data_IF_011918399034
#
_entry.id   IF_011918399034
#
_cell.length_a   1.000
_cell.length_b   1.000
_cell.length_c   1.000
_cell.angle_alpha   90.00
_cell.angle_beta   90.00
_cell.angle_gamma   90.00
#
_symmetry.space_group_name_H-M   'P 1'
#
loop_
_entity.id
_entity.type
_entity.pdbx_description
1 polymer ?
#
# COMPACT_ATOMS: atom_id res chain seq x y z
N UNK A 1 24.38 -15.88 -13.64
CA UNK A 1 23.84 -15.67 -12.75
C UNK A 1 23.11 -14.44 -12.30
N UNK A 2 22.00 -14.16 -12.13
CA UNK A 2 21.25 -13.14 -12.38
C UNK A 2 21.44 -12.42 -10.40
N UNK A 3 21.82 -11.62 -10.17
CA UNK A 3 22.17 -10.83 -8.76
C UNK A 3 20.56 -10.47 -8.54
N UNK A 4 19.95 -11.60 -6.87
CA UNK A 4 18.45 -11.21 -7.24
C UNK A 4 18.23 -9.95 -6.65
N UNK A 5 17.06 -9.03 -6.49
CA UNK A 5 16.91 -8.07 -6.25
C UNK A 5 17.18 -8.44 -4.85
N UNK A 6 17.61 -7.02 -4.14
CA UNK A 6 17.21 -6.91 -2.64
C UNK A 6 15.85 -5.84 -2.80
N UNK A 7 14.89 -6.16 -2.30
CA UNK A 7 13.03 -5.64 -1.86
C UNK A 7 14.38 -3.59 -1.97
N UNK A 8 14.98 -3.32 -1.19
CA UNK A 8 14.90 -2.10 -0.59
C UNK A 8 15.23 -1.28 -2.11
N UNK A 9 16.11 -1.37 -3.39
CA UNK A 9 16.46 -0.80 -4.50
C UNK A 9 15.27 -0.80 -5.39
N UNK A 10 13.74 -1.53 -5.30
CA UNK A 10 12.81 -1.60 -5.71
C UNK A 10 11.86 -0.58 -5.18
N UNK A 11 11.83 -0.05 -3.72
CA UNK A 11 11.21 1.10 -3.28
C UNK A 11 12.17 2.62 -3.34
N UNK A 12 10.99 3.34 -3.43
CA UNK A 12 11.79 4.68 -3.66
C UNK A 12 11.16 5.28 -2.23
N UNK A 13 11.81 6.11 -2.07
CA UNK A 13 12.03 6.79 -0.60
C UNK A 13 10.66 7.52 -0.31
N UNK A 14 9.71 8.17 -1.48
CA UNK A 14 8.82 8.43 -1.87
C UNK A 14 7.58 7.88 -1.44
N UNK A 15 7.93 6.53 -1.88
CA UNK A 15 6.93 5.37 -1.55
C UNK A 15 6.90 5.18 -0.25
N UNK A 16 8.16 4.86 0.71
CA UNK A 16 8.15 4.74 2.00
C UNK A 16 7.81 5.73 2.59
N UNK A 17 8.16 7.07 2.52
CA UNK A 17 7.20 8.35 3.19
C UNK A 17 5.80 8.21 3.11
N UNK A 18 5.51 8.25 1.61
CA UNK A 18 3.90 7.95 1.41
C UNK A 18 3.13 6.57 2.40
N UNK A 19 4.04 5.77 2.43
CA UNK A 19 3.48 4.60 3.48
C UNK A 19 3.51 5.09 4.58
N UNK A 20 4.10 5.29 5.33
CA UNK A 20 4.10 5.66 6.67
C UNK A 20 3.01 6.78 6.85
N UNK A 21 2.85 7.65 5.84
CA UNK A 21 1.69 8.68 6.15
C UNK A 21 0.26 7.93 5.63
N UNK A 22 -0.06 7.39 4.74
CA UNK A 22 -1.16 6.28 4.65
C UNK A 22 -1.40 5.79 5.74
N UNK A 23 -0.37 4.55 6.45
CA UNK A 23 -0.41 4.25 7.29
C UNK A 23 -0.83 4.87 8.24
N UNK A 24 -0.33 6.03 8.95
CA UNK A 24 -0.83 7.08 10.20
C UNK A 24 -2.06 7.36 10.01
N UNK A 25 -2.61 7.51 8.34
CA UNK A 25 -4.19 8.03 8.22
C UNK A 25 -4.90 6.46 8.48
N UNK A 26 -4.50 5.28 8.30
CA UNK A 26 -5.40 4.21 9.18
C UNK A 26 -5.68 3.75 10.02
N UNK A 27 -4.98 4.71 11.22
CA UNK A 27 -4.66 4.42 12.93
C UNK A 27 -5.46 5.53 13.18
N UNK A 28 -5.32 6.56 13.11
CA UNK A 28 -5.79 8.09 13.25
C UNK A 28 -7.19 8.38 12.78
N UNK A 29 -7.58 7.50 11.27
CA UNK A 29 -8.83 7.97 10.88
C UNK A 29 -10.17 7.90 12.26
N UNK A 30 -10.32 6.62 12.70
CA UNK A 30 -11.14 6.38 13.79
C UNK A 30 -11.01 7.40 14.85
N UNK A 31 -10.40 7.64 15.43
CA UNK A 31 -10.31 8.93 16.48
C UNK A 31 -10.53 10.44 15.96
N UNK A 32 -10.30 10.80 15.28
CA UNK A 32 -10.03 11.65 14.12
C UNK A 32 -11.98 12.11 13.87
N UNK A 33 -12.66 10.81 14.13
CA UNK A 33 -13.99 10.71 13.54
C UNK A 33 -14.74 10.80 15.09
N UNK A 34 -14.01 9.82 15.84
CA UNK A 34 -14.45 9.75 17.80
C UNK A 34 -14.47 11.49 18.24
N UNK A 35 -13.64 12.23 17.88
CA UNK A 35 -14.11 13.86 18.32
C UNK A 35 -15.22 14.19 17.09
N UNK A 36 -15.52 14.06 16.51
CA UNK A 36 -16.70 14.73 15.86
C UNK A 36 -16.19 14.95 14.54
N UNK A 37 -15.39 15.26 14.31
CA UNK A 37 -14.66 15.99 12.79
C UNK A 37 -15.30 14.80 12.03
N UNK A 38 -15.31 16.01 10.46
CA UNK A 38 -15.72 15.27 9.54
C UNK A 38 -15.00 14.17 8.37
N UNK A 39 -15.25 13.36 7.53
CA UNK A 39 -14.24 12.78 7.06
C UNK A 39 -13.33 13.76 5.82
N UNK A 40 -14.07 14.73 5.72
CA UNK A 40 -13.87 15.95 4.28
C UNK A 40 -12.50 16.45 5.04
N UNK A 41 -12.33 16.84 6.08
CA UNK A 41 -11.50 17.38 6.96
C UNK A 41 -10.88 16.67 7.27
N UNK A 42 -10.25 15.58 7.06
CA UNK A 42 -9.06 14.29 7.52
C UNK A 42 -7.88 14.82 6.34
N UNK A 43 -8.09 14.43 5.21
CA UNK A 43 -7.17 14.38 4.37
C UNK A 43 -7.14 15.65 2.96
N UNK A 44 -5.90 16.69 2.84
CA UNK A 44 -6.46 17.66 1.73
C UNK A 44 -6.33 17.13 0.21
N UNK A 45 -6.47 15.90 0.38
CA UNK A 45 -7.01 15.47 -0.93
C UNK A 45 -7.74 14.58 -1.35
N UNK A 46 -9.45 14.86 -0.30
CA UNK A 46 -10.28 13.92 -0.03
C UNK A 46 -11.47 13.69 -1.63
N UNK A 47 -11.27 14.74 -2.13
CA UNK A 47 -11.99 14.97 -3.48
C UNK A 47 -11.32 13.77 -4.43
N UNK A 48 -9.91 13.68 -4.68
CA UNK A 48 -9.40 13.21 -5.36
C UNK A 48 -9.79 11.93 -5.75
N UNK A 49 -10.44 11.34 -6.55
CA UNK A 49 -9.93 9.56 -7.18
C UNK A 49 -9.17 8.90 -7.23
N UNK A 50 -8.57 8.51 -6.30
CA UNK A 50 -7.68 7.42 -5.93
C UNK A 50 -7.45 6.61 -6.91
N UNK A 51 -8.52 5.74 -7.46
CA UNK A 51 -9.43 4.68 -7.89
C UNK A 51 -9.03 5.15 -9.37
N UNK A 52 -9.22 6.11 -10.16
CA UNK A 52 -9.58 6.73 -11.34
C UNK A 52 -8.46 5.68 -12.42
N UNK A 53 -9.22 5.58 -13.41
CA UNK A 53 -8.50 4.86 -14.24
C UNK A 53 -7.02 5.41 -15.39
N UNK A 54 -7.07 6.69 -14.96
CA UNK A 54 -5.97 7.33 -15.14
C UNK A 54 -4.65 7.37 -14.85
N UNK A 55 -4.73 6.53 -13.03
CA UNK A 55 -3.96 6.24 -12.38
C UNK A 55 -3.92 4.78 -12.05
N UNK A 56 -4.58 4.09 -12.51
CA UNK A 56 -4.11 2.46 -12.62
C UNK A 56 -4.20 2.27 -14.02
N UNK A 57 -4.65 2.24 -15.02
CA UNK A 57 -3.92 2.06 -16.26
C UNK A 57 -2.68 1.86 -16.54
N UNK A 58 -1.91 3.01 -16.28
CA UNK A 58 -0.20 2.89 -16.41
C UNK A 58 0.39 2.12 -15.56
N UNK A 59 0.18 1.69 -14.71
CA UNK A 59 0.56 1.03 -13.61
C UNK A 59 0.24 -0.80 -14.20
N UNK A 60 -1.30 -1.02 -14.45
CA UNK A 60 -1.39 -2.36 -15.08
C UNK A 60 -0.48 -2.71 -16.53
N UNK A 61 -0.19 -1.45 -17.23
CA UNK A 61 0.60 -1.49 -18.14
C UNK A 61 1.92 -2.24 -18.04
N UNK A 62 2.48 -0.90 -17.52
CA UNK A 62 3.86 -1.29 -16.85
C UNK A 62 4.24 -2.75 -16.43
N UNK A 63 3.28 -3.23 -15.60
CA UNK A 63 3.69 -4.04 -14.32
C UNK A 63 4.45 -4.78 -14.88
N UNK A 64 4.58 -5.45 -16.11
CA UNK A 64 5.11 -7.15 -16.66
C UNK A 64 5.08 -7.20 -17.69
N UNK A 65 6.27 -6.87 -18.28
CA UNK A 65 7.21 -6.91 -20.13
C UNK A 65 8.30 -7.69 -20.57
N UNK A 66 7.59 -8.79 -21.46
CA UNK A 66 8.17 -9.88 -21.35
C UNK A 66 9.29 -10.44 -20.63
N UNK A 67 8.18 -10.74 -19.35
CA UNK A 67 8.75 -11.46 -18.02
C UNK A 67 10.00 -10.44 -17.26
N UNK A 68 9.86 -9.25 -17.67
CA UNK A 68 10.40 -8.27 -16.80
C UNK A 68 9.57 -7.25 -15.67
N UNK A 69 9.48 -7.35 -14.51
CA UNK A 69 8.97 -6.25 -13.54
C UNK A 69 9.19 -4.82 -13.72
N UNK A 70 8.51 -4.01 -14.10
CA UNK A 70 8.77 -2.12 -13.92
C UNK A 70 9.04 -2.07 -12.35
N UNK A 71 10.44 -1.55 -11.99
CA UNK A 71 10.86 -0.78 -10.67
C UNK A 71 9.14 -0.04 -10.42
N UNK A 72 9.25 0.66 -11.70
CA UNK A 72 8.42 1.94 -11.24
C UNK A 72 6.63 1.78 -10.78
N UNK A 73 6.64 0.39 -11.93
CA UNK A 73 4.85 0.14 -11.65
C UNK A 73 4.66 -0.96 -10.07
N UNK A 74 6.01 -1.49 -9.52
CA UNK A 74 6.28 -2.16 -8.66
C UNK A 74 5.72 -1.29 -7.67
N UNK A 75 6.21 -0.23 -7.19
CA UNK A 75 6.34 0.94 -6.55
C UNK A 75 5.09 1.23 -6.31
N UNK A 76 4.44 1.88 -7.50
CA UNK A 76 3.39 2.46 -8.12
C UNK A 76 2.13 1.96 -7.85
N UNK A 77 2.73 0.44 -7.41
CA UNK A 77 1.63 -0.42 -7.16
C UNK A 77 1.23 -0.21 -5.65
N UNK A 78 2.48 -0.60 -4.95
CA UNK A 78 1.68 -0.65 -3.74
C UNK A 78 1.32 1.24 -2.99
N UNK A 79 1.74 1.57 -3.97
CA UNK A 79 1.26 3.50 -3.27
C UNK A 79 -0.01 3.39 -3.34
N UNK A 80 -0.50 2.78 -4.95
CA UNK A 80 -1.68 2.89 -4.72
C UNK A 80 -2.72 2.49 -4.13
N UNK A 81 -2.22 1.20 -3.84
CA UNK A 81 -3.27 0.19 -2.91
C UNK A 81 -3.33 0.73 -1.40
N UNK A 82 -2.31 1.44 -1.15
CA UNK A 82 -2.20 2.21 -0.11
C UNK A 82 -3.03 3.22 -0.11
N UNK A 83 -2.78 4.06 -1.03
CA UNK A 83 -3.58 5.20 -1.71
C UNK A 83 -5.55 5.40 -1.09
N UNK A 84 -5.48 4.20 -1.76
CA UNK A 84 -7.15 3.70 -1.89
C UNK A 84 -7.49 2.89 -0.49
N UNK A 85 -6.96 2.37 0.07
CA UNK A 85 -7.66 1.93 1.73
C UNK A 85 -7.80 3.05 2.59
N UNK A 86 -5.64 3.94 2.67
CA UNK A 86 -6.26 5.16 3.47
C UNK A 86 -7.01 6.03 3.27
N UNK A 87 -8.27 6.27 2.09
CA UNK A 87 -9.28 7.00 1.77
C UNK A 87 -10.34 6.91 2.27
N UNK A 88 -10.49 8.65 3.61
CA UNK A 88 -11.67 8.55 3.99
C UNK A 88 -12.94 8.68 3.21
N UNK A 89 -12.78 9.06 2.29
CA UNK A 89 -14.16 9.34 1.54
C UNK A 89 -14.78 7.98 0.56
N UNK A 90 -15.96 8.13 1.49
CA UNK A 90 -16.71 7.08 0.82
C UNK A 90 -17.66 7.05 -0.66
N UNK A 91 -17.63 8.23 -1.28
CA UNK A 91 -18.55 8.49 -1.97
C UNK A 91 -17.65 8.05 -3.47
N UNK A 92 -16.23 7.94 -3.28
CA UNK A 92 -15.35 7.12 -4.34
C UNK A 92 -15.45 5.20 -4.17
N UNK A 93 -16.11 5.34 -5.09
CA UNK A 93 -15.80 3.24 -5.17
C UNK A 93 -14.95 3.10 -5.71
N UNK A 94 -13.33 2.25 -5.22
CA UNK A 94 -12.70 1.76 -5.35
C UNK A 94 -12.95 0.80 -5.43
N UNK A 95 -13.91 -0.39 -5.93
CA UNK A 95 -14.07 -1.66 -6.09
C UNK A 95 -13.03 -2.19 -7.43
N UNK A 96 -13.72 -1.40 -9.02
CA UNK A 96 -13.39 -1.68 -9.83
C UNK A 96 -11.63 -1.56 -9.62
N UNK A 97 -11.03 -0.58 -9.32
CA UNK A 97 -9.39 -0.05 -9.06
C UNK A 97 -8.68 -1.48 -7.93
N UNK A 98 -9.43 -1.91 -7.25
CA UNK A 98 -8.92 -2.81 -6.11
C UNK A 98 -8.87 -4.40 -6.71
N UNK A 99 -10.14 -4.74 -7.37
CA UNK A 99 -10.10 -5.95 -8.69
C UNK A 99 -9.03 -5.82 -9.45
N UNK A 100 -8.50 -4.37 -9.92
CA UNK A 100 -7.56 -4.94 -11.25
C UNK A 100 -6.22 -4.32 -10.40
N UNK A 101 -6.08 -4.19 -9.43
CA UNK A 101 -4.88 -4.70 -8.76
C UNK A 101 -4.47 -5.89 -8.25
N UNK A 102 -5.97 -6.21 -7.64
CA UNK A 102 -5.91 -8.23 -7.66
C UNK A 102 -5.85 -8.94 -8.84
N UNK A 103 -6.45 -8.93 -9.42
CA UNK A 103 -6.02 -9.30 -11.10
C UNK A 103 -4.31 -9.17 -11.46
N UNK A 104 -3.82 -7.97 -11.89
CA UNK A 104 -2.75 -8.01 -11.65
C UNK A 104 -1.71 -8.74 -10.82
N UNK A 105 -1.59 -8.45 -9.66
CA UNK A 105 -0.89 -9.75 -9.29
C UNK A 105 -1.49 -10.07 -7.66
N UNK A 106 -2.25 -11.33 -7.72
CA UNK A 106 -2.94 -11.48 -6.50
C UNK A 106 -2.14 -11.96 -5.13
N UNK A 107 -0.59 -12.24 -5.75
CA UNK A 107 0.31 -12.03 -4.44
C UNK A 107 0.57 -11.17 -3.49
N UNK A 108 0.88 -10.03 -4.42
CA UNK A 108 1.23 -9.17 -4.17
C UNK A 108 0.33 -8.05 -3.73
N UNK A 109 -1.36 -8.47 -4.21
CA UNK A 109 -2.36 -7.97 -3.61
C UNK A 109 -2.73 -8.29 -1.84
N UNK A 110 -2.92 -9.99 -2.16
CA UNK A 110 -2.72 -10.38 -0.46
C UNK A 110 -1.93 -9.93 0.12
N UNK A 111 -0.46 -9.42 -0.02
CA UNK A 111 0.58 -9.10 0.77
C UNK A 111 0.42 -8.02 1.87
N UNK A 112 -0.22 -6.80 0.45
CA UNK A 112 -0.83 -5.31 1.26
C UNK A 112 -1.70 -5.75 2.18
N UNK A 113 -2.87 -6.63 1.82
CA UNK A 113 -3.70 -6.37 2.15
C UNK A 113 -3.76 -7.14 3.58
N UNK A 114 -3.00 -8.12 3.64
CA UNK A 114 -2.66 -8.65 5.07
C UNK A 114 -1.88 -7.44 5.68
N UNK A 115 -1.26 -6.91 5.44
CA UNK A 115 -0.56 -5.88 6.03
C UNK A 115 -1.21 -4.56 6.85
N UNK A 116 -2.06 -4.28 5.53
CA UNK A 116 -2.89 -2.90 5.80
C UNK A 116 -3.97 -3.72 7.48
N UNK A 117 -4.73 -4.53 6.71
CA UNK A 117 -5.06 -5.64 8.16
C UNK A 117 -5.14 -5.03 9.55
N UNK A 118 -3.64 -6.30 9.63
CA UNK A 118 -3.04 -6.20 11.24
C UNK A 118 -2.41 -4.68 11.41
N UNK A 119 -2.23 -3.69 10.32
CA UNK A 119 -1.78 -2.19 10.76
C UNK A 119 -2.85 -1.79 11.44
N UNK A 120 -4.43 -1.55 11.17
CA UNK A 120 -5.28 -1.35 11.86
C UNK A 120 -6.17 -1.57 12.76
N UNK A 121 -5.82 -2.50 12.78
CA UNK A 121 -5.88 -2.95 14.30
C UNK A 121 -5.07 -2.83 15.54
N UNK A 122 -3.70 -2.50 15.11
CA UNK A 122 -3.29 -2.22 16.30
C UNK A 122 -3.34 -0.55 17.37
N UNK A 123 -4.00 -0.81 18.53
CA UNK A 123 -3.98 0.43 18.94
C UNK A 123 -2.96 1.16 19.68
N UNK A 124 -2.72 2.26 19.03
CA UNK A 124 -1.80 3.54 19.30
C UNK A 124 -1.92 3.89 20.64
N UNK A 125 -2.78 3.64 21.81
CA UNK A 125 -2.69 4.02 22.84
C UNK A 125 -2.31 2.43 23.85
N UNK A 126 -2.50 1.34 23.50
CA UNK A 126 -1.88 0.60 23.84
C UNK A 126 -0.16 0.49 24.71
N UNK A 127 0.17 0.46 25.42
CA UNK A 127 1.57 0.20 25.82
C UNK A 127 2.83 -0.93 24.86
N UNK A 128 3.75 -0.83 24.10
CA UNK A 128 4.46 -1.34 23.42
C UNK A 128 3.82 -1.99 21.75
N UNK A 129 2.81 -0.86 21.26
CA UNK A 129 1.96 -1.09 20.18
C UNK A 129 3.31 -0.73 19.00
N UNK A 130 3.99 0.43 19.00
CA UNK A 130 5.76 0.25 18.46
C UNK A 130 6.01 -0.68 17.84
N UNK A 131 6.82 -1.39 19.28
CA UNK A 131 7.58 -2.92 19.14
C UNK A 131 6.39 -3.77 18.30
N UNK A 132 5.91 -3.99 18.91
CA UNK A 132 4.50 -4.93 18.45
C UNK A 132 4.40 -5.44 16.68
N UNK A 133 3.67 -3.31 16.14
CA UNK A 133 3.85 -2.57 14.97
C UNK A 133 5.00 -3.20 14.26
N UNK A 134 6.05 -3.50 14.79
CA UNK A 134 7.31 -3.29 14.19
C UNK A 134 8.12 -5.37 13.99
N UNK A 135 7.22 -6.04 14.77
CA UNK A 135 7.79 -7.16 15.46
C UNK A 135 6.90 -8.22 14.46
N UNK A 136 5.47 -7.93 14.67
CA UNK A 136 4.14 -8.66 14.15
C UNK A 136 3.67 -7.97 13.09
N UNK A 137 3.98 -7.22 12.34
CA UNK A 137 3.52 -6.81 11.33
C UNK A 137 4.72 -5.93 9.78
N UNK A 138 4.74 -4.98 10.49
CA UNK A 138 6.28 -4.85 9.39
C UNK A 138 7.23 -5.18 9.00
N UNK A 139 7.77 -6.27 10.16
CA UNK A 139 8.44 -7.89 9.95
C UNK A 139 8.14 -8.60 8.46
N UNK A 140 7.17 -8.95 8.69
CA UNK A 140 6.46 -10.01 8.49
C UNK A 140 6.56 -9.81 6.88
N UNK A 141 5.43 -8.10 6.94
CA UNK A 141 5.51 -7.68 5.33
C UNK A 141 6.75 -7.45 4.51
N UNK A 142 7.58 -7.45 5.12
CA UNK A 142 8.88 -6.92 4.54
C UNK A 142 9.88 -8.17 4.00
N UNK A 143 9.51 -9.68 4.81
CA UNK A 143 9.66 -10.85 4.44
C UNK A 143 9.01 -11.23 3.14
N UNK A 144 7.54 -11.16 3.27
CA UNK A 144 6.64 -11.55 2.40
C UNK A 144 7.27 -10.94 0.94
N UNK A 145 7.22 -9.81 0.89
CA UNK A 145 7.34 -8.93 0.03
C UNK A 145 8.76 -9.37 -0.90
N UNK A 146 10.45 -9.66 0.51
CA UNK A 146 10.93 -10.27 -0.06
C UNK A 146 11.19 -11.36 -0.78
N UNK A 147 10.08 -12.25 -0.11
CA UNK A 147 9.98 -13.78 -1.05
C UNK A 147 9.46 -13.55 -2.05
N UNK A 148 8.46 -12.81 -2.56
CA UNK A 148 7.78 -12.05 -3.14
C UNK A 148 8.57 -12.08 -4.57
N UNK A 149 9.61 -10.74 -4.36
CA UNK A 149 10.70 -10.28 -5.02
C UNK A 149 11.73 -11.58 -5.88
N UNK A 150 11.86 -12.47 -4.60
CA UNK A 150 13.34 -13.25 -4.99
C UNK A 150 13.70 -14.14 -5.77
N UNK A 151 12.41 -14.45 -6.66
CA UNK A 151 12.43 -14.94 -8.14
C UNK A 151 12.12 -14.00 -9.46
N UNK A 152 11.64 -12.70 -9.27
CA UNK A 152 11.36 -11.87 -10.31
C UNK A 152 12.86 -11.20 -10.66
N UNK A 153 12.68 -10.90 -11.89
CA UNK A 153 13.52 -9.82 -12.88
C UNK A 153 12.90 -8.78 -12.92
N UNK A 154 13.89 -7.72 -12.77
CA UNK A 154 12.86 -6.41 -12.81
C UNK A 154 14.11 -5.33 -13.77
N UNK A 155 13.70 -4.72 -14.17
CA UNK A 155 14.08 -3.26 -14.92
C UNK A 155 13.99 -1.94 -14.90
#
# INVERSE_FOLDING_TARGET
>A
MSKKPKLRPLLSEELLEFLANALDHLKMLPLFLDLGYEPRQFIADYALDKGSDQLILPITKAFLFKGHYSKIAFDAYIGRYFAIIACPNPEHNYGRALKQLKNLDADLYAISEKFAQNWKVLNPAEAGHEQEGRILIAYPFVEELNEWVTNKTFY
#
